data_IF_664362018246
#
_entry.id   IF_664362018246
#
_cell.length_a   1.000
_cell.length_b   1.000
_cell.length_c   1.000
_cell.angle_alpha   90.00
_cell.angle_beta   90.00
_cell.angle_gamma   90.00
#
_symmetry.space_group_name_H-M   'P 1'
#
loop_
_entity.id
_entity.type
_entity.pdbx_description
1 polymer ?
#
# COMPACT_ATOMS: atom_id res chain seq x y z
N UNK A 1 -7.70 19.69 16.64
CA UNK A 1 -7.98 21.34 16.53
C UNK A 1 -8.74 21.21 15.56
N UNK A 2 -10.04 21.59 15.35
CA UNK A 2 -11.16 21.62 14.15
C UNK A 2 -10.71 22.68 12.79
N UNK A 3 -11.14 22.99 11.78
CA UNK A 3 -10.86 23.92 10.97
C UNK A 3 -11.51 25.28 11.68
N UNK A 4 -12.82 25.29 12.01
CA UNK A 4 -13.79 26.42 12.67
C UNK A 4 -12.68 26.98 13.57
N UNK A 5 -12.36 26.04 14.47
CA UNK A 5 -11.11 27.08 15.49
C UNK A 5 -10.02 27.57 14.98
N UNK A 6 -9.30 27.28 14.21
CA UNK A 6 -7.93 27.88 13.09
C UNK A 6 -8.52 29.01 12.45
N UNK A 7 -10.23 29.12 12.01
CA UNK A 7 -10.65 30.35 11.14
C UNK A 7 -10.33 31.40 11.84
N UNK A 8 -11.56 30.97 13.18
CA UNK A 8 -11.81 32.03 14.38
C UNK A 8 -10.29 32.89 15.07
N UNK A 9 -9.39 31.98 15.20
CA UNK A 9 -8.11 32.61 15.66
C UNK A 9 -7.19 33.53 14.79
N UNK A 10 -7.39 33.09 13.28
CA UNK A 10 -6.62 33.89 12.41
C UNK A 10 -7.40 34.86 11.98
N UNK A 11 -8.90 34.95 12.07
CA UNK A 11 -10.14 36.24 11.83
C UNK A 11 -10.14 36.04 10.49
N UNK A 12 -10.03 34.67 9.47
CA UNK A 12 -10.81 34.27 8.48
C UNK A 12 -12.22 33.85 8.21
N UNK A 13 -13.05 33.79 7.34
CA UNK A 13 -14.22 33.08 7.31
C UNK A 13 -13.50 31.48 7.26
N UNK A 14 -14.58 30.81 7.67
CA UNK A 14 -14.50 29.20 7.91
C UNK A 14 -14.58 28.74 6.07
N UNK A 15 -14.99 29.57 5.43
CA UNK A 15 -14.88 29.09 3.68
C UNK A 15 -13.22 29.71 3.32
N UNK A 16 -13.22 30.35 3.79
CA UNK A 16 -11.51 30.88 3.14
C UNK A 16 -10.65 30.06 4.23
N UNK A 17 -11.10 29.11 5.15
CA UNK A 17 -10.02 28.61 5.96
C UNK A 17 -10.15 27.49 5.10
N UNK A 18 -11.05 26.64 5.13
CA UNK A 18 -10.85 25.73 4.48
C UNK A 18 -10.24 25.29 2.62
N UNK A 19 -10.82 26.40 2.03
CA UNK A 19 -9.96 26.65 0.80
C UNK A 19 -8.78 27.06 0.98
N UNK A 20 -7.50 27.73 1.60
CA UNK A 20 -6.55 27.75 1.74
C UNK A 20 -6.05 26.15 2.63
N UNK A 21 -7.00 25.41 3.41
CA UNK A 21 -6.65 24.09 3.79
C UNK A 21 -6.52 22.93 2.54
N UNK A 22 -7.28 23.18 1.54
CA UNK A 22 -7.44 22.31 0.49
C UNK A 22 -6.24 22.65 -0.23
N UNK A 23 -6.07 23.75 -0.74
CA UNK A 23 -4.67 24.04 -1.51
C UNK A 23 -3.59 23.67 -0.82
N UNK A 24 -2.98 23.23 0.73
CA UNK A 24 -1.94 23.23 0.73
C UNK A 24 -1.74 21.95 1.83
N UNK A 25 -2.93 20.87 0.87
CA UNK A 25 -2.83 19.21 0.89
C UNK A 25 -3.06 19.29 2.04
N UNK A 26 -3.83 19.14 3.07
CA UNK A 26 -4.81 18.80 4.29
C UNK A 26 -3.65 18.56 5.60
N UNK A 27 -3.46 18.10 6.37
CA UNK A 27 -2.82 17.86 7.84
C UNK A 27 -3.18 16.22 7.82
N UNK A 28 -2.35 15.48 7.40
CA UNK A 28 -2.59 13.97 7.78
C UNK A 28 -3.15 14.11 9.21
N UNK A 29 -4.39 13.14 9.40
CA UNK A 29 -4.81 13.11 10.68
C UNK A 29 -3.76 12.77 11.61
N UNK A 30 -3.64 12.80 13.04
CA UNK A 30 -3.03 12.78 13.61
C UNK A 30 -2.99 10.67 13.50
N UNK A 31 -2.02 10.18 14.23
CA UNK A 31 -2.09 8.88 13.29
C UNK A 31 -3.27 8.30 14.60
N UNK A 32 -4.53 7.95 14.25
CA UNK A 32 -5.04 6.82 14.81
C UNK A 32 -4.59 6.09 15.67
N UNK A 33 -5.23 5.45 16.87
CA UNK A 33 -4.23 4.72 17.67
C UNK A 33 -4.20 3.18 16.99
N UNK A 34 -3.04 3.18 16.96
CA UNK A 34 -2.47 2.05 15.84
C UNK A 34 -3.27 0.83 16.98
N UNK A 35 -4.27 0.29 16.80
CA UNK A 35 -4.37 -0.62 17.69
C UNK A 35 -6.29 -1.01 17.35
N UNK A 36 -6.75 -0.24 16.37
CA UNK A 36 -7.69 -1.23 15.71
C UNK A 36 -7.03 -2.25 14.74
N UNK A 37 -7.29 -3.43 14.59
CA UNK A 37 -6.68 -4.21 13.16
C UNK A 37 -7.45 -4.09 12.79
N UNK A 38 -6.35 -3.04 11.62
CA UNK A 38 -6.77 -2.54 10.02
C UNK A 38 -6.73 -4.38 9.68
N UNK A 39 -7.17 -5.23 9.99
CA UNK A 39 -7.21 -6.24 9.18
C UNK A 39 -8.51 -7.41 9.69
N UNK A 40 -9.83 -6.36 9.78
CA UNK A 40 -10.97 -7.20 9.57
C UNK A 40 -11.19 -8.43 8.92
N UNK A 41 -11.24 -9.97 9.28
CA UNK A 41 -11.27 -10.90 9.20
C UNK A 41 -10.36 -11.71 8.23
N UNK A 42 -9.81 -10.56 7.09
CA UNK A 42 -9.30 -11.17 5.89
C UNK A 42 -7.62 -11.43 5.86
N UNK A 43 -7.29 -11.12 6.19
CA UNK A 43 -5.63 -11.53 6.07
C UNK A 43 -5.27 -11.99 7.64
N UNK A 44 -4.20 -12.83 7.77
CA UNK A 44 -3.41 -13.28 8.92
C UNK A 44 -2.49 -12.43 9.61
N UNK A 45 -2.50 -12.28 10.84
CA UNK A 45 -1.36 -11.85 11.16
C UNK A 45 -0.16 -11.71 11.70
N UNK A 46 1.03 -11.38 11.68
CA UNK A 46 2.09 -12.29 11.90
C UNK A 46 2.01 -13.31 13.31
N UNK A 47 1.04 -12.98 14.55
CA UNK A 47 1.22 -14.01 15.38
C UNK A 47 0.81 -15.03 14.80
N UNK A 48 -0.32 -14.86 14.42
CA UNK A 48 -1.30 -15.92 13.54
C UNK A 48 -0.47 -16.70 13.04
N UNK A 49 0.24 -16.47 12.19
CA UNK A 49 1.55 -17.00 11.26
C UNK A 49 2.43 -17.78 12.16
N UNK A 50 3.38 -16.81 13.06
CA UNK A 50 3.48 -17.99 14.19
C UNK A 50 3.12 -19.24 14.74
N UNK A 51 2.16 -19.02 15.41
CA UNK A 51 1.16 -20.11 15.76
C UNK A 51 0.83 -20.90 14.72
N UNK A 52 0.68 -20.75 13.47
CA UNK A 52 0.74 -21.63 12.53
C UNK A 52 2.25 -22.40 12.41
N UNK A 53 3.25 -21.77 12.23
CA UNK A 53 4.65 -22.52 12.41
C UNK A 53 4.79 -23.30 13.26
N UNK A 54 4.58 -22.93 14.23
CA UNK A 54 4.63 -23.75 15.84
C UNK A 54 3.66 -24.92 16.14
N UNK A 55 2.69 -24.82 15.44
CA UNK A 55 1.46 -26.42 15.24
C UNK A 55 2.11 -27.20 13.81
N UNK A 56 2.34 -26.67 12.79
CA UNK A 56 2.82 -27.20 11.75
C UNK A 56 3.91 -28.21 12.14
N UNK A 57 5.39 -27.07 13.16
CA UNK A 57 6.68 -28.34 13.26
C UNK A 57 6.24 -29.17 14.47
N UNK A 58 4.97 -28.97 14.99
CA UNK A 58 4.57 -29.99 16.13
C UNK A 58 4.03 -31.31 14.87
N UNK A 59 3.74 -31.38 13.90
CA UNK A 59 2.97 -32.33 13.04
C UNK A 59 1.16 -32.14 12.89
N UNK A 60 0.89 -30.97 13.78
CA UNK A 60 -0.75 -30.83 13.54
C UNK A 60 -0.82 -30.37 11.93
N UNK A 61 -2.68 -31.19 11.88
CA UNK A 61 -3.35 -31.12 10.42
C UNK A 61 -3.92 -29.55 10.54
N UNK A 62 -4.25 -29.58 8.92
CA UNK A 62 -5.11 -28.28 8.76
C UNK A 62 -6.02 -27.76 9.33
N UNK A 63 -6.76 -28.91 10.03
CA UNK A 63 -8.02 -28.59 10.53
C UNK A 63 -8.21 -27.93 12.06
N UNK A 64 -6.43 -28.83 12.42
CA UNK A 64 -6.77 -28.82 14.13
C UNK A 64 -5.87 -27.10 14.13
N UNK A 65 -5.44 -27.04 13.46
CA UNK A 65 -4.61 -25.87 13.43
C UNK A 65 -5.47 -24.13 13.17
N UNK A 66 -6.40 -24.74 12.28
CA UNK A 66 -7.25 -23.57 12.09
C UNK A 66 -8.98 -23.77 13.07
N UNK A 67 -8.98 -24.54 14.13
CA UNK A 67 -10.03 -24.63 14.98
C UNK A 67 -9.27 -23.47 15.78
N UNK A 68 -7.77 -23.97 16.25
CA UNK A 68 -7.32 -22.92 17.59
C UNK A 68 -7.00 -21.29 17.22
N UNK A 69 -7.09 -21.04 16.03
CA UNK A 69 -7.16 -19.84 15.04
C UNK A 69 -8.55 -19.29 14.75
N UNK A 70 -9.66 -20.05 15.08
CA UNK A 70 -10.79 -19.17 14.81
C UNK A 70 -10.96 -19.23 13.62
N UNK A 71 -9.95 -20.19 12.33
CA UNK A 71 -9.77 -19.09 11.15
C UNK A 71 -10.60 -20.76 10.39
N UNK A 72 -10.79 -20.21 9.08
CA UNK A 72 -11.61 -21.52 8.16
C UNK A 72 -10.49 -22.08 7.79
N UNK A 73 -10.25 -23.32 7.51
CA UNK A 73 -9.39 -24.65 7.20
C UNK A 73 -8.76 -23.98 5.65
N UNK A 74 -9.37 -23.50 4.97
CA UNK A 74 -9.14 -22.90 3.50
C UNK A 74 -8.07 -21.72 3.79
N UNK A 75 -8.49 -20.46 4.90
CA UNK A 75 -7.12 -20.07 4.93
C UNK A 75 -5.97 -20.16 5.44
N UNK A 76 -6.13 -21.71 6.14
CA UNK A 76 -4.86 -21.90 6.74
C UNK A 76 -3.78 -22.71 5.45
N UNK A 77 -5.02 -23.43 4.96
CA UNK A 77 -4.30 -24.07 3.49
C UNK A 77 -3.50 -23.26 2.62
N UNK A 78 -4.44 -22.20 2.48
CA UNK A 78 -3.65 -20.97 1.47
C UNK A 78 -2.79 -20.52 2.10
N UNK A 79 -2.18 -19.91 3.06
CA UNK A 79 -1.06 -19.70 3.82
C UNK A 79 -0.25 -20.52 3.59
N UNK A 80 -0.07 -21.88 4.08
CA UNK A 80 0.59 -23.06 3.86
C UNK A 80 1.00 -22.59 2.20
N UNK A 81 0.10 -22.95 1.82
CA UNK A 81 0.55 -23.34 0.67
C UNK A 81 1.58 -22.10 -0.63
N UNK A 82 1.07 -20.65 0.16
CA UNK A 82 1.76 -19.58 -0.45
C UNK A 82 2.95 -19.12 0.48
N UNK A 83 2.88 -19.62 1.59
CA UNK A 83 4.46 -19.26 2.23
C UNK A 83 4.97 -20.10 2.64
N UNK A 84 5.00 -21.46 2.13
CA UNK A 84 6.08 -21.76 1.87
C UNK A 84 7.06 -21.92 0.87
N UNK A 85 8.17 -21.15 0.71
CA UNK A 85 8.72 -21.02 0.02
C UNK A 85 10.15 -21.91 -0.32
N UNK A 86 10.56 -23.28 0.41
CA UNK A 86 10.72 -24.64 0.20
C UNK A 86 10.63 -25.52 0.26
N UNK A 87 9.93 -26.20 -0.10
CA UNK A 87 9.40 -27.66 0.58
C UNK A 87 10.38 -28.38 1.32
N UNK A 88 11.52 -28.49 1.79
CA UNK A 88 12.71 -29.15 2.36
C UNK A 88 12.26 -28.42 3.84
N UNK A 89 12.27 -26.94 3.65
CA UNK A 89 12.15 -25.75 4.94
C UNK A 89 11.31 -26.19 5.47
N UNK A 90 9.67 -26.86 5.30
CA UNK A 90 9.28 -26.40 6.15
C UNK A 90 8.62 -24.85 5.95
N UNK A 91 7.43 -24.62 6.88
CA UNK A 91 7.06 -23.52 7.05
C UNK A 91 7.64 -22.51 8.07
N UNK A 92 7.62 -21.20 7.43
CA UNK A 92 8.54 -20.15 8.81
C UNK A 92 7.35 -18.82 8.51
N UNK A 93 7.30 -18.34 10.00
CA UNK A 93 6.38 -17.19 10.17
C UNK A 93 7.14 -15.86 9.18
N UNK A 94 8.15 -15.43 9.45
CA UNK A 94 8.98 -14.59 9.24
C UNK A 94 9.13 -14.31 7.62
N UNK A 95 9.78 -15.76 6.87
CA UNK A 95 9.42 -16.33 5.39
C UNK A 95 8.17 -15.71 4.62
N UNK A 96 6.85 -15.95 5.20
CA UNK A 96 5.69 -15.75 4.94
C UNK A 96 5.33 -14.60 5.08
N UNK A 97 5.47 -13.48 6.38
CA UNK A 97 5.23 -12.18 6.31
C UNK A 97 6.18 -11.72 5.25
N UNK A 98 7.72 -11.83 4.89
CA UNK A 98 8.09 -10.82 4.03
C UNK A 98 7.63 -11.26 2.51
N UNK A 99 7.34 -12.40 2.26
CA UNK A 99 6.40 -12.95 0.86
C UNK A 99 5.16 -11.62 1.21
N UNK A 100 4.09 -12.19 1.96
CA UNK A 100 3.16 -10.99 2.06
C UNK A 100 3.19 -9.80 1.80
N UNK A 101 4.36 -9.26 2.58
CA UNK A 101 4.77 -8.10 2.57
C UNK A 101 5.00 -7.53 1.01
N UNK A 102 5.92 -8.26 0.71
CA UNK A 102 6.62 -7.97 -0.98
C UNK A 102 5.19 -7.77 -2.01
N UNK A 103 4.23 -9.15 -1.54
CA UNK A 103 3.18 -9.00 -2.50
C UNK A 103 2.10 -7.63 -2.02
N UNK A 104 1.91 -7.02 -0.76
CA UNK A 104 1.32 -5.87 -0.63
C UNK A 104 1.92 -4.48 -0.97
N UNK A 105 3.27 -4.49 -1.28
CA UNK A 105 3.62 -3.05 -1.78
C UNK A 105 3.01 -3.54 -3.79
N UNK A 106 2.65 -4.12 -4.09
CA UNK A 106 1.75 -3.70 -5.26
C UNK A 106 2.77 -2.46 -6.45
N UNK A 107 3.78 -2.35 -6.46
CA UNK A 107 4.35 -1.66 -7.59
C UNK A 107 3.93 -1.69 -8.69
N UNK A 108 3.28 -0.43 -9.31
CA UNK A 108 3.07 -0.33 -10.48
C UNK A 108 4.57 -0.33 -11.25
N UNK A 109 4.81 -0.30 -12.62
CA UNK A 109 6.16 0.24 -13.16
C UNK A 109 5.86 1.27 -13.40
N UNK A 110 6.58 1.96 -12.87
CA UNK A 110 6.72 3.73 -13.26
C UNK A 110 6.50 3.97 -15.10
N UNK A 111 5.90 4.77 -15.38
CA UNK A 111 5.77 4.94 -16.81
C UNK A 111 7.21 5.42 -17.09
N UNK A 112 7.60 6.26 -16.77
CA UNK A 112 9.40 7.05 -17.26
C UNK A 112 10.55 5.72 -16.72
N UNK A 113 9.95 4.36 -15.68
CA UNK A 113 11.13 3.58 -15.56
C UNK A 113 10.77 3.06 -17.39
N UNK A 114 10.00 2.83 -17.43
CA UNK A 114 9.93 1.78 -18.51
C UNK A 114 9.55 1.98 -19.69
N UNK A 115 9.34 3.05 -20.34
CA UNK A 115 9.43 4.11 -21.25
C UNK A 115 10.39 4.76 -21.98
N UNK A 116 11.96 4.77 -22.35
CA UNK A 116 12.89 5.40 -22.06
C UNK A 116 12.55 6.99 -23.17
N UNK A 117 12.02 6.60 -24.46
CA UNK A 117 11.07 7.69 -25.10
C UNK A 117 11.09 8.44 -24.63
N UNK A 118 9.59 8.19 -23.93
CA UNK A 118 9.13 9.32 -23.14
C UNK A 118 10.21 9.92 -22.10
N UNK A 119 10.61 9.17 -20.99
CA UNK A 119 11.66 9.88 -20.01
C UNK A 119 12.95 10.83 -21.17
N UNK A 120 13.35 10.39 -22.06
CA UNK A 120 14.30 11.29 -22.50
C UNK A 120 13.55 12.37 -23.38
N UNK A 121 12.38 12.58 -23.65
CA UNK A 121 11.09 13.59 -23.56
C UNK A 121 11.12 14.46 -22.56
N UNK A 122 10.61 13.73 -21.53
CA UNK A 122 10.35 14.68 -20.51
C UNK A 122 11.50 15.48 -19.63
N UNK A 123 13.08 14.72 -20.03
CA UNK A 123 14.07 15.33 -19.45
C UNK A 123 14.52 16.19 -20.21
N UNK A 124 14.71 16.63 -21.67
CA UNK A 124 14.65 17.36 -22.04
C UNK A 124 14.05 18.37 -21.89
N UNK A 125 12.56 18.40 -22.03
CA UNK A 125 11.88 19.90 -21.91
C UNK A 125 12.05 20.20 -20.39
N UNK A 126 12.34 19.27 -19.32
CA UNK A 126 12.85 20.00 -17.78
C UNK A 126 13.66 20.70 -17.79
N UNK A 127 15.03 20.00 -18.84
CA UNK A 127 16.21 21.38 -18.92
C UNK A 127 16.10 22.50 -19.82
N UNK A 128 15.24 22.03 -20.52
CA UNK A 128 14.52 23.24 -21.31
C UNK A 128 13.62 24.51 -20.45
N UNK A 129 13.53 24.04 -18.90
CA UNK A 129 12.81 24.87 -18.09
C UNK A 129 11.31 24.77 -18.00
N UNK A 130 10.70 24.15 -19.06
CA UNK A 130 9.57 23.72 -19.30
C UNK A 130 8.64 23.82 -18.00
N UNK A 131 7.48 24.17 -17.50
CA UNK A 131 6.58 23.63 -16.29
C UNK A 131 6.21 22.03 -16.03
N UNK A 132 5.96 21.54 -14.90
CA UNK A 132 5.58 20.39 -15.02
C UNK A 132 4.02 19.93 -15.73
N UNK A 133 3.24 20.99 -15.96
CA UNK A 133 1.75 21.39 -16.55
C UNK A 133 1.82 21.56 -17.96
N UNK A 134 3.09 21.92 -18.37
CA UNK A 134 3.50 22.39 -19.59
C UNK A 134 3.28 21.21 -20.09
N UNK A 135 4.50 20.20 -19.74
CA UNK A 135 4.93 18.88 -20.11
C UNK A 135 3.59 17.64 -20.43
N UNK A 136 3.19 17.77 -19.19
CA UNK A 136 1.71 17.05 -18.69
C UNK A 136 0.74 17.07 -20.30
N UNK A 137 0.62 18.54 -20.36
CA UNK A 137 -0.38 18.88 -21.30
C UNK A 137 -0.07 18.75 -22.79
N UNK A 138 1.43 18.15 -23.46
CA UNK A 138 1.87 17.99 -24.30
C UNK A 138 2.00 16.49 -24.57
N UNK A 139 1.94 15.98 -23.46
CA UNK A 139 2.44 14.26 -23.77
C UNK A 139 1.26 13.44 -24.60
N UNK A 140 -0.32 13.70 -24.23
CA UNK A 140 -0.73 12.90 -25.03
C UNK A 140 -1.19 13.23 -26.70
N UNK A 141 -0.23 14.05 -26.88
CA UNK A 141 -0.23 15.01 -28.68
C UNK A 141 0.83 14.02 -29.03
N UNK A 142 1.71 13.88 -27.83
CA UNK A 142 2.98 13.18 -28.94
C UNK A 142 3.66 11.85 -28.23
N UNK A 143 2.34 11.18 -27.70
CA UNK A 143 2.71 9.81 -27.36
C UNK A 143 1.15 9.65 -26.75
N UNK A 144 0.35 9.65 -27.63
CA UNK A 144 -0.97 8.71 -28.05
C UNK A 144 -1.33 8.12 -27.08
N UNK A 145 -0.67 6.70 -27.59
CA UNK A 145 -0.61 5.29 -26.12
C UNK A 145 -0.36 5.38 -24.94
N UNK A 146 0.11 6.56 -24.58
CA UNK A 146 0.44 6.37 -23.09
C UNK A 146 -1.37 6.40 -22.06
N UNK A 147 -1.73 5.38 -21.63
CA UNK A 147 -2.55 5.34 -20.74
C UNK A 147 -1.56 5.98 -18.93
N UNK A 148 -2.33 7.04 -19.15
CA UNK A 148 -2.23 8.11 -17.82
C UNK A 148 -2.58 6.80 -16.76
N UNK A 149 -2.16 5.90 -15.86
CA UNK A 149 -2.18 5.59 -14.78
C UNK A 149 -2.09 6.57 -14.02
N UNK A 150 -3.52 7.02 -13.62
CA UNK A 150 -3.22 7.92 -12.36
C UNK A 150 -4.28 7.25 -11.31
#
# INVERSE_FOLDING_TARGET
MVVAEAAASVGVSITVAWEWFRHVGRVMPEPFPVCLPLSGARRLSFREREEISCRRAAGEGVRAIARVLGRSPSTVSRELARGTVRRKSGYRASVAQAVADQRARRPKARLLAVDDRLREHVQNRLRAKDSPEQISRRLPLLFPTIRACV
#
